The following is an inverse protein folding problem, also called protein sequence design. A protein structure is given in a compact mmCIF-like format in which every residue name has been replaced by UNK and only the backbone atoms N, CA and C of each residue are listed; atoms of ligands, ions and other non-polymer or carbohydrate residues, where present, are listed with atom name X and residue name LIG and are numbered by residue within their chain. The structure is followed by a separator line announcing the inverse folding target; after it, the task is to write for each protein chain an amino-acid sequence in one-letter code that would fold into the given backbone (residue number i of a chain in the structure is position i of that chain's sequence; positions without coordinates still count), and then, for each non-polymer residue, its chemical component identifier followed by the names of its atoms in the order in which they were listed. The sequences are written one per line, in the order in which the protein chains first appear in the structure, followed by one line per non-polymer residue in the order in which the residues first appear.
data_IF_482271914241
#
_entry.id   IF_482271914241
#
_cell.length_a   1.000
_cell.length_b   1.000
_cell.length_c   1.000
_cell.angle_alpha   90.00
_cell.angle_beta   90.00
_cell.angle_gamma   90.00
#
_symmetry.space_group_name_H-M   'P 1'
#
loop_
_entity.id
_entity.type
_entity.pdbx_description
1 polymer ?
#
# COMPACT_ATOMS: atom_id res chain seq x y z
N UNK A 1 20.06 5.62 16.33
CA UNK A 1 18.94 5.39 15.65
C UNK A 1 18.26 6.69 15.02
N UNK A 2 18.17 7.01 13.73
CA UNK A 2 17.67 8.28 13.52
C UNK A 2 16.47 7.92 12.65
N UNK A 3 15.30 8.83 12.70
CA UNK A 3 13.98 8.56 12.22
C UNK A 3 13.82 9.29 11.32
N UNK A 4 13.03 9.65 9.62
CA UNK A 4 12.70 9.95 9.23
C UNK A 4 11.08 9.68 8.49
N UNK A 5 10.18 10.97 7.91
CA UNK A 5 8.95 10.67 7.01
C UNK A 5 9.68 10.17 5.36
N UNK A 6 9.05 8.99 5.46
CA UNK A 6 9.24 8.96 3.72
C UNK A 6 7.57 9.03 2.79
N UNK A 7 7.66 9.65 1.87
CA UNK A 7 6.57 10.50 1.33
C UNK A 7 6.39 10.35 -0.32
N UNK A 8 5.86 8.82 -0.96
CA UNK A 8 5.52 9.61 -2.47
C UNK A 8 4.03 9.62 -2.54
N UNK A 9 4.27 10.37 -4.05
CA UNK A 9 3.47 11.35 -4.49
C UNK A 9 2.61 10.42 -5.66
N UNK A 10 1.64 10.99 -6.26
CA UNK A 10 0.99 10.36 -7.25
C UNK A 10 1.71 10.99 -8.37
N UNK A 11 2.41 11.23 -8.37
CA UNK A 11 3.27 11.91 -9.64
C UNK A 11 2.96 12.06 -10.68
N UNK A 12 3.71 12.57 -12.04
CA UNK A 12 3.22 13.91 -12.77
C UNK A 12 3.76 13.03 -14.65
N UNK A 13 4.22 14.13 -15.44
CA UNK A 13 5.43 13.41 -16.37
C UNK A 13 6.42 12.98 -16.04
N UNK A 14 7.32 12.77 -16.57
CA UNK A 14 8.22 11.54 -17.17
C UNK A 14 9.06 12.20 -16.11
N UNK A 15 9.08 13.57 -15.96
CA UNK A 15 10.50 14.67 -16.18
C UNK A 15 10.20 15.30 -14.41
N UNK A 16 8.79 14.91 -13.99
CA UNK A 16 8.75 15.51 -12.56
C UNK A 16 9.99 15.19 -11.58
N UNK A 17 10.24 15.46 -10.70
CA UNK A 17 10.75 15.80 -9.83
C UNK A 17 10.33 14.67 -8.14
N UNK A 18 8.94 14.71 -8.89
CA UNK A 18 7.69 13.99 -7.96
C UNK A 18 7.84 12.72 -8.14
N UNK A 19 8.46 12.07 -9.27
CA UNK A 19 8.72 10.87 -9.44
C UNK A 19 9.72 10.50 -8.63
N UNK A 20 9.91 9.91 -7.35
CA UNK A 20 10.75 10.02 -5.95
C UNK A 20 9.97 9.71 -4.95
N UNK A 21 10.08 8.89 -3.89
CA UNK A 21 10.08 9.30 -2.51
C UNK A 21 10.87 9.99 -1.91
N UNK A 22 9.96 11.56 -0.93
CA UNK A 22 10.76 11.93 -0.89
C UNK A 22 10.45 12.04 1.18
N UNK A 23 12.02 12.57 1.01
CA UNK A 23 12.17 12.31 2.69
C UNK A 23 12.28 13.44 3.70
N UNK A 24 11.46 13.45 4.56
CA UNK A 24 11.46 14.62 5.31
C UNK A 24 11.87 13.96 7.00
N UNK A 25 12.81 15.30 7.63
CA UNK A 25 12.62 14.67 9.12
C UNK A 25 11.53 14.78 10.04
N UNK A 26 11.89 14.27 11.09
CA UNK A 26 10.48 14.16 11.92
C UNK A 26 9.66 15.34 12.69
N UNK A 27 10.23 16.68 12.49
CA UNK A 27 9.71 18.13 12.54
C UNK A 27 8.70 18.51 11.13
N UNK A 28 8.97 17.65 10.01
CA UNK A 28 8.14 17.76 8.77
C UNK A 28 9.22 18.40 7.55
N UNK A 29 10.35 18.95 7.78
CA UNK A 29 10.74 19.36 7.05
C UNK A 29 12.03 18.83 6.00
N UNK A 30 11.15 18.79 4.64
CA UNK A 30 12.11 18.49 3.34
C UNK A 30 13.32 18.04 3.61
N UNK A 31 14.41 17.25 3.43
CA UNK A 31 15.22 17.11 3.46
C UNK A 31 15.87 16.71 1.61
N UNK A 32 15.63 15.64 1.59
CA UNK A 32 16.06 14.69 0.15
C UNK A 32 14.69 14.08 -0.75
N UNK A 33 15.41 13.10 -1.79
CA UNK A 33 14.98 12.33 -1.79
C UNK A 33 15.26 10.76 -1.57
N UNK A 34 14.62 9.52 -1.70
CA UNK A 34 15.04 8.51 -0.98
C UNK A 34 15.58 7.91 -2.02
N UNK A 35 15.24 7.60 -3.58
CA UNK A 35 15.89 6.42 -4.44
C UNK A 35 16.53 7.51 -5.44
N UNK A 36 17.57 6.69 -5.38
CA UNK A 36 19.12 6.82 -5.97
C UNK A 36 18.48 7.12 -7.69
N UNK A 37 18.23 7.77 -8.41
CA UNK A 37 17.94 7.87 -9.98
C UNK A 37 19.17 7.63 -10.88
N UNK A 38 20.30 8.06 -10.62
CA UNK A 38 21.66 7.63 -11.71
C UNK A 38 22.20 6.13 -11.15
N UNK A 39 21.64 5.51 -9.94
CA UNK A 39 21.79 3.50 -10.02
C UNK A 39 20.87 3.33 -10.74
N UNK A 40 19.77 3.57 -11.34
CA UNK A 40 19.13 3.01 -12.58
C UNK A 40 19.32 2.76 -13.56
N UNK A 41 18.80 1.35 -14.24
CA UNK A 41 19.42 1.18 -15.46
C UNK A 41 18.81 1.97 -16.37
N UNK A 42 19.26 1.88 -17.80
CA UNK A 42 18.81 2.57 -19.05
C UNK A 42 17.57 1.81 -18.93
N UNK A 43 16.59 1.99 -19.27
CA UNK A 43 15.11 1.86 -20.03
C UNK A 43 14.25 1.95 -18.41
N UNK A 44 14.74 2.16 -17.29
CA UNK A 44 14.12 2.06 -16.01
C UNK A 44 13.56 3.44 -15.52
N UNK A 45 12.58 3.77 -15.56
CA UNK A 45 12.19 5.08 -15.28
C UNK A 45 10.89 5.10 -14.11
N UNK A 46 11.02 6.12 -12.74
CA UNK A 46 10.03 6.31 -11.84
C UNK A 46 9.11 6.97 -12.19
N UNK A 47 7.53 6.42 -12.37
CA UNK A 47 6.59 7.10 -12.43
C UNK A 47 5.49 6.63 -11.25
N UNK A 48 4.56 7.41 -11.00
CA UNK A 48 3.78 7.26 -10.55
C UNK A 48 3.69 6.43 -9.05
N UNK A 49 4.81 6.44 -8.16
CA UNK A 49 4.94 5.75 -7.08
C UNK A 49 3.68 5.34 -6.29
N UNK A 50 3.38 4.23 -6.07
CA UNK A 50 2.28 4.52 -5.12
C UNK A 50 3.08 3.59 -3.89
N UNK A 51 2.48 2.52 -2.96
CA UNK A 51 2.85 1.62 -1.91
C UNK A 51 4.26 1.48 -2.00
N UNK A 52 5.01 1.51 -0.82
CA UNK A 52 6.64 0.44 -0.63
C UNK A 52 6.48 0.72 0.64
N UNK A 53 7.58 -0.23 0.97
CA UNK A 53 7.51 -1.20 1.82
C UNK A 53 8.95 -1.69 2.37
N UNK A 54 9.44 -1.94 3.05
CA UNK A 54 10.67 -2.70 3.79
C UNK A 54 10.21 -4.10 3.53
N UNK A 55 11.12 -5.00 2.70
CA UNK A 55 10.87 -6.37 2.98
C UNK A 55 11.28 -7.28 4.14
N UNK A 56 11.04 -8.61 3.59
CA UNK A 56 11.90 -9.84 4.99
C UNK A 56 13.49 -9.63 4.83
N UNK A 57 13.87 -9.27 3.14
CA UNK A 57 15.67 -8.85 3.23
C UNK A 57 15.68 -7.32 3.92
N UNK A 58 15.18 -6.68 3.99
CA UNK A 58 15.84 -5.38 4.77
C UNK A 58 15.51 -4.71 3.53
N UNK A 59 15.67 -4.62 2.41
CA UNK A 59 15.68 -4.18 1.38
C UNK A 59 14.00 -3.31 0.62
N UNK A 60 14.36 -1.92 0.10
CA UNK A 60 13.29 -1.36 -0.27
C UNK A 60 12.50 -1.74 -1.28
N UNK A 61 11.14 -2.14 -1.18
CA UNK A 61 10.57 -2.24 -2.23
C UNK A 61 8.93 -1.31 -2.63
N UNK A 62 9.34 -1.10 -3.94
CA UNK A 62 8.51 0.32 -4.46
C UNK A 62 7.73 -0.19 -5.36
N UNK A 63 6.55 0.34 -5.45
CA UNK A 63 5.51 0.14 -6.19
C UNK A 63 5.31 1.49 -7.69
N UNK A 64 5.79 0.86 -8.79
CA UNK A 64 6.04 1.80 -9.98
C UNK A 64 5.14 1.27 -10.51
N UNK A 65 3.96 2.58 -10.68
CA UNK A 65 2.87 2.06 -10.95
C UNK A 65 2.12 2.77 -12.53
N UNK A 66 3.10 3.95 -12.98
CA UNK A 66 2.52 3.53 -14.67
C UNK A 66 2.52 3.09 -15.70
N UNK A 67 1.39 3.00 -16.62
CA UNK A 67 0.91 1.72 -17.61
C UNK A 67 2.24 1.15 -17.79
N UNK A 68 2.98 1.99 -18.70
CA UNK A 68 4.12 0.77 -19.68
C UNK A 68 5.46 0.33 -18.68
N UNK A 69 5.23 0.87 -17.10
CA UNK A 69 5.95 0.67 -15.98
C UNK A 69 4.94 -0.53 -15.16
N UNK A 70 4.22 -1.03 -14.92
CA UNK A 70 3.60 -1.55 -13.89
C UNK A 70 4.50 -2.71 -13.78
N UNK A 71 5.20 -2.61 -12.38
CA UNK A 71 6.86 -3.12 -11.92
C UNK A 71 6.66 -2.88 -10.28
N UNK A 72 7.33 -3.38 -9.43
CA UNK A 72 7.69 -3.59 -7.90
C UNK A 72 9.57 -3.62 -8.33
N UNK A 73 9.88 -2.64 -7.61
CA UNK A 73 11.18 -1.90 -7.84
C UNK A 73 12.19 -2.58 -6.56
N UNK A 74 13.51 -2.91 -6.40
CA UNK A 74 14.01 -3.33 -5.19
C UNK A 74 14.78 -2.27 -5.37
N UNK A 75 15.39 -1.70 -4.01
CA UNK A 75 16.09 -0.82 -4.23
C UNK A 75 17.18 -1.54 -2.65
N UNK A 76 18.50 -1.30 -2.51
CA UNK A 76 19.31 -1.81 -1.33
C UNK A 76 18.80 -0.67 -0.28
N UNK A 77 18.73 -1.84 1.16
CA UNK A 77 17.65 -1.32 2.42
C UNK A 77 19.06 -0.23 2.54
N UNK A 78 20.23 -0.51 2.74
CA UNK A 78 21.17 0.91 3.12
C UNK A 78 21.43 1.73 2.55
N UNK A 79 21.47 2.82 3.21
CA UNK A 79 21.85 4.26 2.24
C UNK A 79 23.30 4.23 2.12
N UNK A 80 23.35 4.95 0.33
CA UNK A 80 24.71 5.30 -0.02
C UNK A 80 25.16 6.27 0.87
N UNK A 81 26.47 6.95 0.34
CA UNK A 81 27.13 8.60 1.02
C UNK A 81 26.19 9.47 0.86
N UNK A 82 24.86 10.04 -0.08
CA UNK A 82 23.72 10.53 -0.64
C UNK A 82 22.54 10.64 0.60
N UNK A 83 22.92 9.11 1.31
CA UNK A 83 21.46 9.04 1.99
C UNK A 83 20.45 8.39 1.37
N UNK A 84 20.67 8.09 0.39
CA UNK A 84 19.67 7.62 -1.07
C UNK A 84 19.79 5.79 -1.11
N UNK A 85 18.84 5.20 -1.12
CA UNK A 85 18.91 3.91 -1.56
C UNK A 85 19.12 3.68 -2.86
N UNK A 86 19.93 3.12 -3.59
CA UNK A 86 20.71 2.16 -4.76
C UNK A 86 19.57 1.01 -5.55
N UNK A 87 19.15 1.45 -6.78
CA UNK A 87 18.44 0.43 -7.35
C UNK A 87 19.19 -0.97 -7.00
N UNK A 88 18.75 -2.12 -6.86
CA UNK A 88 18.58 -3.35 -6.89
C UNK A 88 18.43 -3.94 -8.17
N UNK A 89 17.61 -4.43 -8.32
CA UNK A 89 16.52 -5.20 -9.52
C UNK A 89 15.30 -4.94 -9.61
N UNK A 90 14.83 -5.09 -11.22
CA UNK A 90 13.23 -4.62 -11.17
C UNK A 90 13.11 -6.40 -10.34
N UNK A 91 11.89 -6.57 -9.23
CA UNK A 91 11.74 -7.79 -8.37
C UNK A 91 10.34 -8.20 -9.01
N UNK A 92 9.43 -7.93 -9.23
CA UNK A 92 8.08 -8.02 -10.70
C UNK A 92 7.92 -7.31 -11.51
N UNK A 93 8.01 -7.56 -12.73
CA UNK A 93 7.78 -6.67 -14.36
C UNK A 93 6.62 -7.51 -14.77
N UNK A 94 5.70 -6.46 -15.07
CA UNK A 94 5.14 -6.70 -16.32
C UNK A 94 4.63 -7.43 -17.05
N UNK A 95 4.40 -8.90 -17.37
CA UNK A 95 5.00 -9.19 -19.10
C UNK A 95 3.39 -9.50 -19.79
N UNK A 96 3.06 -9.48 -21.04
CA UNK A 96 1.99 -9.32 -21.70
C UNK A 96 0.96 -10.96 -21.22
N UNK A 97 2.14 -11.94 -21.58
CA UNK A 97 1.85 -13.24 -21.61
C UNK A 97 2.31 -14.22 -20.24
N UNK A 98 3.39 -13.64 -19.38
CA UNK A 98 3.85 -14.39 -18.36
C UNK A 98 3.56 -13.74 -16.97
N UNK A 99 3.34 -12.41 -17.03
CA UNK A 99 2.84 -12.03 -16.08
C UNK A 99 2.31 -10.64 -15.84
N UNK A 100 0.73 -11.01 -16.89
CA UNK A 100 -0.51 -10.04 -17.03
C UNK A 100 -1.09 -9.45 -16.27
N UNK A 101 -0.76 -10.24 -15.33
CA UNK A 101 -1.70 -9.65 -13.62
C UNK A 101 -1.62 -8.46 -13.11
N UNK A 102 -0.13 -8.23 -13.24
CA UNK A 102 0.06 -6.77 -12.41
C UNK A 102 0.22 -5.61 -13.32
N UNK A 103 -0.98 -4.66 -13.55
CA UNK A 103 -1.18 -3.84 -14.00
C UNK A 103 -1.63 -2.31 -13.48
N UNK A 104 -1.40 -1.51 -13.39
CA UNK A 104 -1.38 -0.30 -12.59
C UNK A 104 -1.09 -0.53 -10.77
N UNK A 105 -0.33 -1.28 -10.54
CA UNK A 105 -0.04 -1.69 -9.24
C UNK A 105 -0.04 -0.66 -8.24
N UNK A 106 -0.61 -0.93 -6.98
CA UNK A 106 -1.30 0.00 -6.21
C UNK A 106 -0.82 -0.22 -4.45
N UNK A 107 -0.73 -1.62 -3.78
CA UNK A 107 -0.24 -1.99 -2.91
C UNK A 107 0.87 -2.60 -2.76
N UNK A 108 1.46 -3.00 -1.62
CA UNK A 108 2.16 -4.49 -1.82
C UNK A 108 2.59 -4.85 -0.13
N UNK A 109 1.81 -6.01 -0.14
CA UNK A 109 2.10 -6.73 1.58
C UNK A 109 3.09 -8.17 1.00
N UNK A 110 4.17 -8.36 2.32
CA UNK A 110 4.30 -9.72 2.61
C UNK A 110 4.11 -10.21 3.44
N UNK A 111 3.59 -11.66 3.01
CA UNK A 111 3.11 -12.58 4.34
C UNK A 111 4.44 -12.87 5.22
N UNK A 112 3.70 -13.70 6.10
CA UNK A 112 4.50 -14.74 7.15
C UNK A 112 5.53 -15.22 6.63
N UNK A 113 5.46 -15.79 5.49
CA UNK A 113 6.79 -16.39 5.23
C UNK A 113 7.69 -15.61 3.92
N UNK A 114 7.28 -14.75 4.29
CA UNK A 114 7.65 -13.92 3.18
C UNK A 114 7.74 -13.34 1.79
N UNK A 115 6.57 -14.25 1.08
CA UNK A 115 6.34 -14.45 -0.18
C UNK A 115 5.22 -12.77 -0.42
N UNK A 116 5.67 -12.33 -1.78
CA UNK A 116 5.00 -10.94 -2.07
C UNK A 116 3.82 -11.15 -3.02
N UNK A 117 2.88 -10.00 -2.08
CA UNK A 117 1.16 -9.98 -2.43
C UNK A 117 1.04 -8.46 -3.09
N UNK A 118 1.01 -8.68 -4.33
CA UNK A 118 0.45 -6.91 -4.52
C UNK A 118 -1.06 -6.75 -5.30
N UNK A 119 -1.34 -5.86 -4.88
CA UNK A 119 -3.01 -5.60 -5.36
C UNK A 119 -2.61 -4.53 -6.47
N UNK A 120 -3.52 -4.65 -7.44
CA UNK A 120 -3.46 -4.29 -9.21
C UNK A 120 -4.41 -3.89 -9.42
N UNK A 121 -4.35 -2.52 -10.22
CA UNK A 121 -5.76 -1.52 -10.35
C UNK A 121 -6.34 -2.20 -11.45
N UNK A 122 -5.66 -1.99 -12.49
CA UNK A 122 -6.88 -2.08 -13.72
C UNK A 122 -7.24 -3.80 -13.90
N UNK A 123 -6.46 -4.20 -13.45
CA UNK A 123 -7.07 -6.20 -13.23
C UNK A 123 -7.77 -6.37 -12.31
N UNK A 124 -7.66 -5.46 -11.00
CA UNK A 124 -8.79 -5.83 -10.06
C UNK A 124 -8.36 -7.06 -9.23
N UNK A 125 -7.24 -7.42 -9.07
CA UNK A 125 -6.72 -8.69 -8.57
C UNK A 125 -5.55 -8.83 -7.39
N UNK A 126 -5.34 -9.49 -6.57
CA UNK A 126 -4.37 -10.04 -5.78
C UNK A 126 -3.45 -10.75 -6.12
N UNK A 127 -2.18 -10.47 -7.01
CA UNK A 127 -1.14 -11.77 -7.40
C UNK A 127 -0.53 -11.89 -6.09
N UNK A 128 0.54 -13.17 -6.23
CA UNK A 128 0.82 -13.51 -5.65
C UNK A 128 2.44 -14.08 -5.94
N UNK A 129 3.69 -13.18 -5.16
CA UNK A 129 4.94 -13.80 -5.93
C UNK A 129 5.99 -14.88 -5.24
N UNK A 130 6.97 -15.52 -5.56
CA UNK A 130 7.90 -15.88 -4.57
C UNK A 130 8.68 -14.43 -3.97
N UNK A 131 8.71 -14.77 -2.74
CA UNK A 131 9.55 -13.86 -2.15
C UNK A 131 10.90 -13.58 -2.45
N UNK A 132 11.92 -12.81 -1.64
CA UNK A 132 13.12 -12.52 -1.86
C UNK A 132 13.90 -13.43 -1.17
N UNK A 133 14.04 -14.73 -0.42
CA UNK A 133 14.04 -15.66 0.22
C UNK A 133 13.27 -16.88 0.05
N UNK A 134 12.52 -16.75 -0.89
CA UNK A 134 11.75 -18.07 -1.61
C UNK A 134 13.02 -19.08 -1.83
N UNK A 135 12.71 -20.63 -1.47
CA UNK A 135 13.16 -21.84 -1.84
C UNK A 135 12.63 -22.63 -2.37
N UNK A 136 11.04 -22.10 -3.26
CA UNK A 136 10.32 -23.07 -3.51
C UNK A 136 10.03 -22.24 -4.94
N UNK A 137 10.73 -21.68 -5.36
CA UNK A 137 10.84 -20.42 -6.98
C UNK A 137 11.55 -19.66 -6.95
N UNK A 138 11.53 -19.11 -8.37
CA UNK A 138 12.84 -17.79 -8.45
C UNK A 138 11.77 -16.65 -7.66
N UNK A 139 12.93 -15.57 -7.11
CA UNK A 139 12.30 -14.44 -6.47
C UNK A 139 11.61 -13.47 -7.82
N UNK A 140 9.93 -12.85 -7.49
CA UNK A 140 9.57 -12.12 -8.00
C UNK A 140 8.78 -12.76 -9.60
N UNK A 141 8.97 -14.12 -9.06
CA UNK A 141 8.02 -14.64 -9.87
C UNK A 141 6.90 -15.15 -9.73
N UNK A 142 5.90 -15.19 -10.88
CA UNK A 142 4.06 -15.74 -9.84
C UNK A 142 4.25 -17.12 -9.46
N UNK A 143 3.72 -17.01 -8.65
CA UNK A 143 3.16 -18.31 -7.31
C UNK A 143 2.16 -18.96 -8.42
N UNK A 144 2.17 -20.52 -8.08
CA UNK A 144 0.63 -21.36 -8.52
C UNK A 144 -0.24 -20.89 -8.13
N UNK A 145 -1.37 -20.58 -8.80
CA UNK A 145 -2.66 -20.73 -8.36
C UNK A 145 -3.45 -21.31 -6.77
N UNK A 146 -3.96 -20.56 -6.08
CA UNK A 146 -4.73 -21.19 -4.58
C UNK A 146 -5.64 -22.31 -4.95
N UNK A 147 -5.35 -23.14 -4.46
CA UNK A 147 -6.67 -24.74 -4.25
C UNK A 147 -7.77 -23.85 -4.41
N UNK A 148 -7.96 -22.53 -3.82
CA UNK A 148 -9.61 -22.50 -4.20
C UNK A 148 -9.97 -22.06 -5.35
N UNK A 149 -9.21 -21.51 -6.07
CA UNK A 149 -8.79 -21.62 -7.63
C UNK A 149 -9.23 -22.58 -8.56
N UNK A 150 -8.49 -23.44 -8.25
CA UNK A 150 -8.44 -25.04 -9.40
C UNK A 150 -9.83 -25.82 -9.60
N UNK A 151 -11.49 -25.39 -9.50
CA UNK A 151 -12.22 -25.49 -9.25
C UNK A 151 -13.04 -24.45 -10.57
N UNK A 152 -12.58 -23.20 -10.30
CA UNK A 152 -13.21 -22.08 -11.05
C UNK A 152 -12.53 -22.67 -12.54
N UNK A 153 -13.87 -22.46 -13.43
CA UNK A 153 -13.40 -22.91 -14.93
C UNK A 153 -12.63 -21.38 -15.69
N UNK A 154 -12.71 -20.54 -14.94
CA UNK A 154 -11.86 -19.20 -15.69
C UNK A 154 -10.06 -19.41 -15.24
N UNK A 155 -9.69 -18.70 -16.91
CA UNK A 155 -8.13 -18.62 -16.92
C UNK A 155 -7.99 -17.14 -16.71
N UNK A 156 -7.40 -17.81 -14.77
CA UNK A 156 -6.38 -16.37 -14.49
C UNK A 156 -5.33 -16.22 -14.87
N UNK A 157 -4.80 -14.94 -14.79
CA UNK A 157 -3.36 -14.82 -14.70
C UNK A 157 -2.94 -15.62 -13.86
N UNK A 158 -1.34 -15.73 -14.52
CA UNK A 158 0.03 -16.67 -13.49
C UNK A 158 -0.12 -15.45 -12.15
N UNK A 159 0.33 -16.33 -11.05
CA UNK A 159 0.26 -15.79 -9.52
C UNK A 159 -1.43 -15.07 -9.55
N UNK A 160 -2.42 -15.11 -9.70
CA UNK A 160 -3.61 -14.75 -9.02
C UNK A 160 -3.68 -15.46 -7.98
N UNK A 161 -4.30 -14.84 -6.92
CA UNK A 161 -4.13 -15.25 -5.37
C UNK A 161 -5.83 -14.67 -5.26
N UNK A 162 -6.28 -13.54 -4.99
CA UNK A 162 -7.02 -13.13 -4.99
C UNK A 162 -7.74 -12.90 -6.78
N UNK A 163 -8.89 -13.72 -7.60
CA UNK A 163 -9.39 -12.71 -8.81
C UNK A 163 -10.30 -11.46 -8.68
N UNK A 164 -10.21 -11.25 -9.87
CA UNK A 164 -11.05 -10.17 -10.21
C UNK A 164 -12.67 -10.74 -10.41
N UNK A 165 -13.94 -10.04 -9.95
CA UNK A 165 -14.73 -10.33 -10.08
C UNK A 165 -15.57 -10.10 -11.56
N UNK A 166 -14.70 -10.01 -12.69
CA UNK A 166 -14.50 -10.19 -14.22
C UNK A 166 -14.33 -12.01 -14.49
N UNK A 167 -13.17 -12.60 -13.26
CA UNK A 167 -13.47 -13.74 -13.74
C UNK A 167 -13.85 -14.95 -12.69
N UNK A 168 -14.45 -14.13 -11.44
CA UNK A 168 -14.97 -15.16 -10.41
C UNK A 168 -16.14 -13.88 -9.79
N UNK A 169 -17.25 -15.00 -9.13
CA UNK A 169 -18.27 -13.89 -8.87
C UNK A 169 -18.13 -13.44 -7.14
N UNK A 170 -17.36 -13.85 -6.97
CA UNK A 170 -16.49 -13.10 -5.60
C UNK A 170 -15.22 -12.63 -5.67
N UNK A 171 -15.26 -12.23 -6.74
CA UNK A 171 -13.67 -11.31 -7.16
C UNK A 171 -14.14 -9.65 -6.60
N UNK A 172 -12.55 -9.13 -6.94
CA UNK A 172 -12.41 -7.96 -6.52
C UNK A 172 -13.32 -7.12 -7.14
N UNK A 173 -14.05 -5.74 -7.26
CA UNK A 173 -14.69 -5.00 -8.16
C UNK A 173 -13.30 -4.11 -8.28
N UNK A 174 -12.69 -3.46 -7.06
CA UNK A 174 -11.85 -2.72 -7.35
C UNK A 174 -10.47 -2.33 -6.04
N UNK A 175 -9.40 -3.23 -6.55
CA UNK A 175 -8.74 -3.05 -5.43
C UNK A 175 -7.74 -1.59 -4.70
N UNK A 176 -7.46 -1.77 -3.88
CA UNK A 176 -6.93 -0.50 -3.54
C UNK A 176 -5.54 -1.32 -2.15
N UNK A 177 -5.54 -1.10 -0.93
CA UNK A 177 -4.57 -1.46 0.31
C UNK A 177 -4.85 -2.93 0.12
N UNK A 178 -3.79 -3.86 0.37
CA UNK A 178 -3.53 -4.96 1.19
C UNK A 178 -2.56 -5.25 1.76
N UNK A 179 -3.14 -5.30 3.01
CA UNK A 179 -2.28 -5.91 4.25
C UNK A 179 -2.56 -7.24 4.91
N UNK A 180 -1.70 -7.71 6.04
CA UNK A 180 -1.79 -8.88 6.78
C UNK A 180 -1.71 -8.95 7.96
N UNK A 181 -3.04 -9.16 8.86
CA UNK A 181 -3.16 -9.31 10.01
C UNK A 181 -2.09 -10.31 11.05
N UNK A 182 -1.38 -10.16 11.87
CA UNK A 182 -1.05 -11.19 12.82
C UNK A 182 -1.38 -12.51 12.74
N UNK A 183 -2.63 -12.74 12.86
CA UNK A 183 -3.41 -13.62 12.87
C UNK A 183 -3.38 -15.07 11.34
N UNK A 184 -2.58 -13.74 10.00
CA UNK A 184 -2.80 -14.89 8.60
C UNK A 184 -3.97 -14.22 7.90
N UNK A 185 -4.79 -13.36 8.62
CA UNK A 185 -6.15 -12.88 7.61
C UNK A 185 -5.49 -11.39 6.66
N UNK A 186 -5.53 -11.62 5.45
CA UNK A 186 -5.53 -10.95 4.84
C UNK A 186 -6.66 -9.68 4.64
N UNK A 187 -6.20 -8.41 4.58
CA UNK A 187 -7.16 -7.61 4.21
C UNK A 187 -6.95 -6.78 3.11
N UNK A 188 -8.20 -6.32 2.52
CA UNK A 188 -8.38 -5.72 1.31
C UNK A 188 -9.38 -5.37 1.11
N UNK A 189 -8.83 -3.56 0.61
CA UNK A 189 -9.66 -2.68 0.37
C UNK A 189 -10.06 -2.77 -1.31
N UNK A 190 -11.46 -3.43 -0.79
CA UNK A 190 -12.37 -2.93 -2.17
C UNK A 190 -13.45 -1.96 -2.54
N UNK A 191 -12.34 -1.04 -3.06
CA UNK A 191 -12.80 0.40 -3.43
C UNK A 191 -14.62 0.64 -3.54
N UNK A 192 -14.45 -0.09 -5.14
CA UNK A 192 -15.77 0.06 -5.62
C UNK A 192 -17.24 -0.85 -5.16
N UNK A 193 -16.55 -1.35 -4.01
CA UNK A 193 -17.39 -2.31 -2.88
C UNK A 193 -17.66 -1.68 -1.80
N UNK A 194 -17.10 -0.85 -1.14
CA UNK A 194 -17.05 -0.25 -0.42
C UNK A 194 -17.17 -1.07 0.78
N UNK A 195 -16.35 -1.76 0.66
CA UNK A 195 -16.04 -2.57 1.92
C UNK A 195 -14.79 -2.97 1.90
N UNK A 196 -14.06 -3.62 2.97
CA UNK A 196 -13.01 -4.35 3.60
C UNK A 196 -13.28 -5.74 2.88
N UNK A 197 -12.62 -6.58 2.63
CA UNK A 197 -12.87 -7.93 2.41
C UNK A 197 -11.77 -8.50 3.44
N UNK A 198 -12.37 -9.82 3.97
CA UNK A 198 -11.30 -10.44 4.57
C UNK A 198 -10.57 -11.92 4.00
N UNK A 199 -9.96 -12.45 4.11
CA UNK A 199 -9.32 -13.52 3.29
C UNK A 199 -8.43 -14.08 3.83
N UNK A 200 -8.53 -15.51 4.04
CA UNK A 200 -7.60 -16.86 4.77
C UNK A 200 -6.30 -16.65 3.78
N UNK A 201 -4.92 -15.86 4.51
CA UNK A 201 -3.80 -15.13 3.87
C UNK A 201 -3.19 -16.88 3.28
N UNK A 202 -3.15 -18.19 3.73
CA UNK A 202 -2.46 -19.32 3.15
C UNK A 202 -3.24 -19.18 1.85
N UNK A 203 -4.49 -19.75 1.51
CA UNK A 203 -5.29 -20.27 0.91
C UNK A 203 -6.00 -19.18 -0.23
N UNK A 204 -6.49 -18.07 0.08
CA UNK A 204 -7.29 -16.90 -0.34
C UNK A 204 -8.91 -17.03 -0.25
N UNK A 205 -9.21 -17.93 0.37
CA UNK A 205 -10.48 -18.55 0.93
C UNK A 205 -10.71 -17.30 1.32
N UNK A 206 -12.45 -16.51 0.69
CA UNK A 206 -12.76 -15.02 1.28
C UNK A 206 -13.70 -16.45 2.75
N UNK A 207 -13.62 -14.96 3.83
CA UNK A 207 -13.64 -15.49 5.11
C UNK A 207 -14.89 -15.02 5.57
N UNK A 208 -14.93 -13.43 5.02
CA UNK A 208 -16.32 -12.26 5.55
C UNK A 208 -15.67 -11.05 5.29
N UNK A 209 -16.76 -9.72 4.71
CA UNK A 209 -16.30 -8.61 4.06
C UNK A 209 -16.91 -8.26 5.80
N UNK A 210 -15.81 -6.60 6.06
CA UNK A 210 -16.12 -5.62 7.21
C UNK A 210 -16.92 -4.67 6.23
N UNK A 211 -18.19 -5.02 6.35
CA UNK A 211 -18.94 -3.49 5.65
C UNK A 211 -20.06 -3.21 6.32
N UNK A 212 -20.72 -2.35 6.20
CA UNK A 212 -21.96 -2.02 6.04
C UNK A 212 -22.94 -2.03 7.49
N UNK A 213 -21.81 -2.02 8.58
CA UNK A 213 -22.61 -1.89 9.98
C UNK A 213 -22.43 -0.16 10.19
N UNK A 214 -22.18 0.77 9.16
CA UNK A 214 -21.88 2.06 8.91
C UNK A 214 -21.98 2.47 8.03
N UNK A 215 -22.90 3.51 7.31
CA UNK A 215 -23.11 4.60 6.16
C UNK A 215 -21.76 5.28 6.24
N UNK A 216 -20.35 5.02 6.97
CA UNK A 216 -19.32 5.78 6.70
C UNK A 216 -18.40 5.13 6.16
N UNK A 217 -18.42 3.59 5.57
CA UNK A 217 -17.45 3.42 4.72
C UNK A 217 -17.91 3.21 3.48
N UNK A 218 -16.89 4.29 2.77
CA UNK A 218 -17.61 4.89 1.12
C UNK A 218 -15.88 4.72 0.59
N UNK A 219 -15.45 3.83 -0.51
CA UNK A 219 -14.25 4.04 -1.10
C UNK A 219 -13.08 3.75 -0.75
N UNK A 220 -12.85 2.66 0.13
CA UNK A 220 -11.55 2.45 1.21
C UNK A 220 -10.32 2.75 0.31
N UNK A 221 -9.30 3.33 1.07
CA UNK A 221 -7.95 3.64 -0.20
C UNK A 221 -7.31 3.11 0.98
N UNK A 222 -6.79 3.17 1.91
CA UNK A 222 -6.10 2.56 2.66
C UNK A 222 -6.46 1.78 3.78
N UNK A 223 -5.49 0.73 4.57
CA UNK A 223 -5.65 0.01 5.67
C UNK A 223 -4.28 -0.28 6.52
N UNK A 224 -4.64 0.35 7.95
CA UNK A 224 -3.59 0.32 8.74
C UNK A 224 -3.55 -0.65 10.22
N UNK A 225 -2.99 -1.04 10.42
CA UNK A 225 -3.22 -1.79 11.79
C UNK A 225 -2.61 -0.95 12.63
N UNK A 226 -3.06 -1.00 13.80
CA UNK A 226 -2.43 -0.27 14.81
C UNK A 226 -1.19 -1.23 15.87
N UNK A 227 -0.17 -0.66 16.27
CA UNK A 227 0.95 -1.39 16.69
C UNK A 227 0.40 -2.51 17.63
N UNK A 228 -0.49 -2.18 18.46
CA UNK A 228 -1.06 -3.54 19.43
C UNK A 228 -1.88 -4.83 18.60
N UNK A 229 -2.02 -4.49 16.94
CA UNK A 229 -2.97 -5.26 15.96
C UNK A 229 -4.07 -5.68 16.41
N UNK A 230 -4.61 -5.08 17.54
CA UNK A 230 -6.07 -4.77 18.02
C UNK A 230 -7.10 -3.86 16.73
N UNK A 231 -6.25 -3.13 16.35
CA UNK A 231 -7.42 -1.84 15.48
C UNK A 231 -6.99 -2.33 14.09
N UNK A 232 -7.85 -2.09 13.01
CA UNK A 232 -7.79 -1.95 11.59
C UNK A 232 -8.15 -0.59 11.61
N UNK A 233 -7.30 0.58 11.11
CA UNK A 233 -7.62 1.67 10.51
C UNK A 233 -8.06 1.69 9.18
N UNK A 234 -9.38 2.37 8.63
CA UNK A 234 -9.42 2.08 7.25
C UNK A 234 -9.66 3.70 6.70
N UNK A 235 -8.75 4.23 5.78
CA UNK A 235 -9.15 5.30 4.90
C UNK A 235 -10.41 5.27 4.12
N UNK A 236 -11.54 6.38 4.62
CA UNK A 236 -12.98 6.03 3.73
C UNK A 236 -12.67 7.06 2.74
N UNK A 237 -12.00 7.12 1.52
CA UNK A 237 -11.98 8.07 0.81
C UNK A 237 -12.98 8.96 -0.03
N UNK A 238 -14.49 8.06 0.02
CA UNK A 238 -15.87 9.18 -0.35
C UNK A 238 -16.16 10.05 0.96
N UNK A 239 -15.68 9.51 2.37
CA UNK A 239 -16.27 10.32 3.19
C UNK A 239 -15.20 11.13 4.01
N UNK A 240 -13.84 11.63 3.09
CA UNK A 240 -12.96 11.59 4.30
C UNK A 240 -12.98 12.08 5.56
N UNK A 241 -12.82 10.62 6.05
CA UNK A 241 -12.51 10.40 6.88
C UNK A 241 -11.95 9.46 7.27
N UNK A 242 -11.91 8.46 8.47
CA UNK A 242 -11.19 7.56 8.99
C UNK A 242 -11.71 6.63 10.27
N UNK A 243 -12.38 5.35 9.64
CA UNK A 243 -12.73 4.61 10.41
C UNK A 243 -11.80 3.45 11.04
N UNK A 244 -12.32 3.09 12.58
CA UNK A 244 -11.34 2.27 13.51
C UNK A 244 -12.30 1.00 13.69
N UNK A 245 -12.04 -0.73 12.89
CA UNK A 245 -12.44 -1.39 13.26
C UNK A 245 -11.92 -2.41 14.32
N UNK A 246 -12.07 -2.28 15.49
CA UNK A 246 -11.95 -3.30 16.51
C UNK A 246 -11.87 -4.84 16.48
N UNK A 247 -11.02 -5.27 16.04
CA UNK A 247 -10.57 -6.75 15.32
C UNK A 247 -11.22 -7.89 16.55
N UNK A 248 -10.98 -7.80 17.82
CA UNK A 248 -11.49 -8.28 18.43
C UNK A 248 -12.96 -8.46 19.00
N UNK A 249 -13.85 -7.28 18.70
CA UNK A 249 -15.02 -6.87 19.64
C UNK A 249 -16.04 -6.85 17.77
N UNK A 250 -15.17 -6.91 16.82
CA UNK A 250 -15.82 -6.96 15.27
C UNK A 250 -16.90 -5.97 15.76
N UNK A 251 -16.36 -4.82 15.93
CA UNK A 251 -17.31 -3.07 15.59
C UNK A 251 -16.61 -1.99 15.66
N UNK A 252 -17.02 -1.49 14.25
CA UNK A 252 -16.53 -0.54 13.61
C UNK A 252 -16.94 0.93 14.21
N UNK A 253 -16.52 1.72 14.16
CA UNK A 253 -16.88 3.17 14.57
C UNK A 253 -15.55 4.05 13.61
N UNK A 254 -16.20 5.76 13.52
CA UNK A 254 -15.59 6.56 13.26
C UNK A 254 -13.96 7.08 14.23
N UNK A 255 -13.24 6.97 13.64
CA UNK A 255 -12.11 7.38 14.50
C UNK A 255 -11.60 8.95 14.22
N UNK A 256 -11.31 9.24 12.77
CA UNK A 256 -11.26 10.81 12.35
C UNK A 256 -12.18 10.91 11.70
N UNK A 257 -13.61 12.29 12.17
CA UNK A 257 -14.57 12.63 11.78
C UNK A 257 -14.77 13.29 10.16
N UNK A 258 -15.24 13.36 9.62
CA UNK A 258 -14.89 13.71 8.56
C UNK A 258 -14.75 15.08 8.27
N UNK A 259 -14.01 15.71 7.23
CA UNK A 259 -13.03 16.43 6.70
C UNK A 259 -12.41 17.30 7.96
N UNK A 260 -12.31 16.52 9.30
CA UNK A 260 -11.53 16.86 10.18
C UNK A 260 -9.87 17.77 10.06
N UNK A 261 -10.12 18.53 10.27
CA UNK A 261 -8.63 20.15 10.13
C UNK A 261 -8.26 19.44 8.85
N UNK A 262 -9.39 19.63 7.84
CA UNK A 262 -9.34 19.92 6.62
C UNK A 262 -8.75 18.46 5.37
N UNK A 263 -9.31 17.14 6.47
CA UNK A 263 -9.09 15.65 5.59
C UNK A 263 -9.77 15.83 4.45
N UNK A 264 -9.15 15.58 3.20
CA UNK A 264 -9.63 15.30 1.77
C UNK A 264 -9.27 14.67 1.04
N UNK A 265 -9.72 13.24 1.16
CA UNK A 265 -9.08 11.82 0.54
C UNK A 265 -7.84 11.72 1.47
N UNK A 266 -8.00 10.77 2.35
CA UNK A 266 -7.66 10.08 3.20
C UNK A 266 -6.86 8.73 2.19
N UNK A 267 -5.27 8.84 2.49
CA UNK A 267 -4.64 7.85 1.38
C UNK A 267 -3.60 7.75 2.65
N UNK A 268 -2.55 7.15 2.60
CA UNK A 268 -1.48 7.16 3.34
C UNK A 268 -1.66 7.63 4.89
N UNK A 269 -1.37 5.95 5.45
CA UNK A 269 -1.45 6.04 6.85
C UNK A 269 -0.29 5.36 7.46
N UNK A 270 0.70 6.18 8.43
CA UNK A 270 1.29 5.45 9.54
C UNK A 270 1.09 6.26 11.03
N UNK A 271 2.06 5.23 11.83
CA UNK A 271 1.80 5.88 13.64
C UNK A 271 3.04 6.46 13.31
N UNK A 272 3.06 7.20 14.32
CA UNK A 272 4.56 8.01 14.56
C UNK A 272 4.72 7.44 16.15
N UNK A 273 5.75 7.73 16.40
CA UNK A 273 6.22 6.99 17.81
C UNK A 273 6.00 8.42 18.92
N UNK A 274 5.32 9.25 18.68
CA UNK A 274 4.53 10.50 19.04
C UNK A 274 3.54 10.70 19.61
N UNK A 275 2.82 9.50 19.79
CA UNK A 275 1.38 9.26 19.92
C UNK A 275 0.56 9.45 18.81
N UNK A 276 1.31 10.19 17.87
CA UNK A 276 -0.15 10.44 16.21
C UNK A 276 0.41 9.59 15.76
N UNK A 277 -0.73 9.75 15.19
CA UNK A 277 -1.23 8.81 13.62
C UNK A 277 -1.35 10.40 11.94
N UNK A 278 -0.76 9.70 11.83
CA UNK A 278 -0.17 10.45 10.51
C UNK A 278 -0.72 10.73 9.03
N UNK A 279 -1.44 11.32 8.47
CA UNK A 279 -2.18 11.02 7.37
C UNK A 279 -1.90 12.09 6.05
N UNK A 280 -1.89 11.17 4.74
CA UNK A 280 -1.70 12.20 3.78
C UNK A 280 -3.36 12.22 3.24
N UNK A 281 -3.13 13.61 3.30
CA UNK A 281 -4.63 13.94 3.00
C UNK A 281 -4.02 14.55 1.45
N UNK A 282 -4.77 13.74 0.45
CA UNK A 282 -4.47 13.63 -0.81
C UNK A 282 -4.85 15.13 -1.49
N UNK A 283 -5.90 15.24 -1.65
CA UNK A 283 -6.46 16.52 -2.18
C UNK A 283 -6.32 17.90 -1.58
N UNK A 284 -5.67 17.62 -0.16
CA UNK A 284 -5.81 18.99 0.17
C UNK A 284 -3.48 18.97 0.28
N UNK A 285 -3.08 17.78 -0.41
CA UNK A 285 -1.84 18.14 -0.44
C UNK A 285 -1.36 18.49 0.80
N UNK A 286 -1.21 17.42 1.95
CA UNK A 286 -0.98 17.81 3.02
C UNK A 286 -1.04 16.86 3.80
N UNK A 287 0.15 16.35 4.72
CA UNK A 287 0.82 15.11 6.04
C UNK A 287 -0.65 15.74 7.00
N UNK A 288 -1.31 15.33 7.69
CA UNK A 288 -2.28 15.62 8.82
C UNK A 288 -1.81 14.78 9.82
N UNK A 289 -1.93 14.85 10.94
CA UNK A 289 -1.91 14.27 12.39
C UNK A 289 -2.95 14.45 13.05
N UNK A 290 -3.52 13.49 14.00
CA UNK A 290 -4.38 13.11 14.83
C UNK A 290 -3.89 12.06 15.91
N UNK A 291 -4.38 12.49 17.16
CA UNK A 291 -4.40 11.62 18.38
C UNK A 291 -4.20 10.08 18.24
N UNK A 292 -3.26 9.24 18.64
CA UNK A 292 -3.41 7.90 18.29
C UNK A 292 -4.86 7.33 19.48
N UNK A 293 -4.99 7.83 20.46
CA UNK A 293 -6.18 8.04 20.92
C UNK A 293 -7.64 7.52 20.88
N UNK A 294 -7.55 9.00 20.28
CA UNK A 294 -9.33 9.33 20.31
C UNK A 294 -9.44 9.96 18.72
N UNK A 295 -8.44 10.33 17.82
CA UNK A 295 -8.64 10.86 16.49
C UNK A 295 -8.99 12.03 16.30
N UNK A 296 -8.56 13.07 17.56
CA UNK A 296 -9.03 14.24 17.39
C UNK A 296 -7.80 14.90 16.48
N UNK A 297 -7.66 15.99 15.61
CA UNK A 297 -6.68 16.63 15.24
C UNK A 297 -5.39 17.68 16.12
N UNK A 298 -4.64 17.35 15.72
CA UNK A 298 -3.38 18.10 16.42
C UNK A 298 -2.62 19.10 15.75
N UNK A 299 -2.67 20.19 16.51
CA UNK A 299 -2.00 21.09 15.53
C UNK A 299 -2.40 21.78 13.90
N UNK A 300 -1.34 22.71 13.39
CA UNK A 300 -1.54 23.11 12.31
C UNK A 300 -0.54 21.44 11.47
N UNK A 301 -1.20 21.61 9.46
CA UNK A 301 -1.08 20.44 8.99
C UNK A 301 0.60 20.15 9.59
N UNK A 302 1.20 18.76 9.66
CA UNK A 302 2.55 18.43 9.58
C UNK A 302 3.66 18.74 8.41
N UNK A 303 3.14 18.59 7.54
CA UNK A 303 3.59 19.34 6.09
C UNK A 303 2.87 19.65 5.27
N UNK A 304 2.42 20.70 5.02
CA UNK A 304 1.41 21.53 3.91
C UNK A 304 1.93 21.58 2.78
N UNK A 305 1.84 22.17 1.66
CA UNK A 305 1.49 22.70 0.70
C UNK A 305 2.68 22.00 -0.50
N UNK A 306 2.76 20.71 -0.32
CA UNK A 306 3.02 19.84 -1.15
C UNK A 306 2.82 20.07 -2.39
N UNK A 307 3.47 19.59 -3.46
CA UNK A 307 3.61 20.13 -5.01
C UNK A 307 2.30 19.16 -5.76
N UNK A 308 2.39 17.94 -5.00
CA UNK A 308 1.28 17.01 -5.73
C UNK A 308 0.93 16.00 -4.09
N UNK A 309 -0.53 16.01 -5.01
CA UNK A 309 -1.70 14.33 -4.00
C UNK A 309 -0.38 13.43 -3.31
N UNK A 310 0.13 13.31 -2.12
CA UNK A 310 0.48 12.66 -1.21
C UNK A 310 -0.31 11.24 -1.43
N UNK A 311 0.67 10.09 -1.58
CA UNK A 311 -0.08 8.58 -1.65
C UNK A 311 0.30 7.48 -0.56
N UNK A 312 1.32 7.85 0.24
CA UNK A 312 1.67 6.58 0.69
C UNK A 312 2.78 7.25 1.97
N UNK A 313 3.25 6.86 3.29
CA UNK A 313 3.73 7.46 3.70
C UNK A 313 4.35 6.24 4.86
N UNK A 314 5.62 6.36 5.52
CA UNK A 314 6.34 5.49 6.45
C UNK A 314 7.39 6.69 7.59
N UNK A 315 7.29 6.16 8.46
CA UNK A 315 7.84 6.42 9.23
C UNK A 315 9.28 4.84 9.45
N UNK A 316 11.06 5.62 9.15
CA UNK A 316 11.48 4.68 8.84
C UNK A 316 12.72 5.30 9.61
N UNK A 317 12.95 4.30 10.18
CA UNK A 317 14.07 4.24 10.93
C UNK A 317 15.56 3.34 10.73
N UNK A 318 16.76 4.45 11.06
CA UNK A 318 17.93 4.15 10.25
C UNK A 318 19.05 3.67 11.25
#
# INVERSE_FOLDING_TARGET
MFKEWYVSFHGGEEASSLNNIHVYSIDGKRLRKALNKKSLPAGIKLRELRGFIFGPDRNLYVVNAYFEYSEILKFNGTLNENGQHDFAEVFVKRHAEINPGIDHPFNLAFDSEGDLYVSSQNTSLIARYHGPASRTGKPGTPMPLPESLHLEKANFPPGTFIPSAKLASNGLLEVRAVIFAPNNEMFVADRAADCVRIYEGRTGRHLRNLSQQTDQLDRPIHLLLSPDGRYLLIGSGGKDSILRHDLQHSSTNVFVEPKSAGLDGPAGMAFGDDGFLYVASRNSKEVLRYRQTDGRPHGKPFINDLADNPEFLMLVAH
#
